data_IF_515030785677
#
_entry.id   IF_515030785677
#
_cell.length_a   1.000
_cell.length_b   1.000
_cell.length_c   1.000
_cell.angle_alpha   90.00
_cell.angle_beta   90.00
_cell.angle_gamma   90.00
#
_symmetry.space_group_name_H-M   'P 1'
#
loop_
_entity.id
_entity.type
_entity.pdbx_description
1 polymer ?
#
# COMPACT_ATOMS: atom_id res chain seq x y z
N UNK A 1 -16.45 -6.68 24.87
CA UNK A 1 -17.08 -5.95 23.59
C UNK A 1 -17.47 -6.55 22.82
N UNK A 2 -18.88 -6.00 22.30
CA UNK A 2 -19.73 -6.60 21.59
C UNK A 2 -19.22 -7.10 20.06
N UNK A 3 -18.98 -7.60 19.21
CA UNK A 3 -18.66 -8.39 17.82
C UNK A 3 -19.43 -7.14 17.19
N UNK A 4 -18.45 -6.13 16.24
CA UNK A 4 -19.66 -5.42 15.47
C UNK A 4 -18.48 -5.64 14.20
N UNK A 5 -19.27 -5.54 13.49
CA UNK A 5 -19.16 -5.73 11.94
C UNK A 5 -18.96 -3.92 10.81
N UNK A 6 -17.94 -3.80 10.24
CA UNK A 6 -17.81 -2.48 9.13
C UNK A 6 -17.67 -2.16 8.23
N UNK A 7 -18.92 -1.77 7.59
CA UNK A 7 -18.83 -1.58 5.90
C UNK A 7 -18.75 -0.09 5.34
N UNK A 8 -17.72 0.80 4.86
CA UNK A 8 -17.39 1.86 4.40
C UNK A 8 -17.52 2.15 3.40
N UNK A 9 -18.17 3.37 2.90
CA UNK A 9 -18.21 3.74 1.51
C UNK A 9 -16.62 4.14 1.48
N UNK A 10 -16.09 4.10 -0.12
CA UNK A 10 -14.60 4.47 -0.57
C UNK A 10 -14.67 6.35 -0.78
N UNK A 11 -14.47 6.79 -0.38
CA UNK A 11 -14.47 8.06 -1.21
C UNK A 11 -13.89 8.50 -2.38
N UNK A 12 -14.59 9.46 -3.34
CA UNK A 12 -14.18 10.19 -4.57
C UNK A 12 -12.78 10.29 -4.50
N UNK A 13 -12.36 10.49 -5.20
CA UNK A 13 -11.11 11.32 -5.41
C UNK A 13 -11.36 12.71 -5.88
N UNK A 14 -10.71 14.11 -5.21
CA UNK A 14 -10.93 15.18 -5.43
C UNK A 14 -10.50 15.64 -6.53
N UNK A 15 -10.26 14.75 -7.67
CA UNK A 15 -9.85 15.23 -8.89
C UNK A 15 -10.90 15.13 -9.85
N UNK A 16 -12.41 14.91 -9.58
CA UNK A 16 -13.22 15.01 -10.46
C UNK A 16 -14.38 16.09 -10.43
N UNK A 17 -14.57 16.61 -11.86
CA UNK A 17 -15.17 17.96 -12.09
C UNK A 17 -16.56 17.43 -11.95
N UNK A 18 -17.54 18.45 -12.23
CA UNK A 18 -19.00 18.33 -12.22
C UNK A 18 -19.81 18.07 -11.01
N UNK A 19 -20.69 17.05 -10.79
CA UNK A 19 -21.87 16.57 -10.23
C UNK A 19 -20.80 15.83 -9.19
N UNK A 20 -19.72 14.58 -9.48
CA UNK A 20 -19.14 14.00 -8.86
C UNK A 20 -18.04 14.82 -7.78
N UNK A 21 -17.61 16.03 -8.51
CA UNK A 21 -16.70 16.68 -7.75
C UNK A 21 -17.43 17.55 -6.43
N UNK A 22 -19.20 18.11 -6.69
CA UNK A 22 -19.16 18.56 -5.81
C UNK A 22 -19.87 17.41 -4.66
N UNK A 23 -20.46 16.36 -4.90
CA UNK A 23 -20.37 15.29 -4.10
C UNK A 23 -19.09 15.25 -3.21
N UNK A 24 -18.24 14.92 -3.91
CA UNK A 24 -16.99 14.95 -2.88
C UNK A 24 -16.47 16.13 -2.68
N UNK A 25 -16.66 16.90 -3.08
CA UNK A 25 -16.29 18.10 -1.60
C UNK A 25 -17.58 18.15 -0.58
N UNK A 26 -18.39 17.58 -0.58
CA UNK A 26 -19.07 17.48 0.66
C UNK A 26 -18.59 15.70 1.47
N UNK A 27 -17.97 15.22 1.04
CA UNK A 27 -17.72 14.01 1.17
C UNK A 27 -18.94 12.62 1.29
N UNK A 28 -19.46 13.09 0.66
CA UNK A 28 -20.52 11.82 -0.63
C UNK A 28 -19.98 11.22 -1.66
N UNK A 29 -20.39 10.26 -2.14
CA UNK A 29 -20.11 9.50 -3.46
C UNK A 29 -21.32 9.66 -4.20
N UNK A 30 -22.41 9.56 -3.48
CA UNK A 30 -24.03 9.54 -4.10
C UNK A 30 -24.72 10.71 -3.88
N UNK A 31 -25.70 10.95 -4.13
CA UNK A 31 -26.78 11.17 -3.74
C UNK A 31 -27.46 11.28 -2.36
N UNK A 32 -27.49 12.14 -1.73
CA UNK A 32 -28.00 11.58 -0.02
C UNK A 32 -29.18 11.09 -0.08
N UNK A 33 -29.35 9.69 0.61
CA UNK A 33 -30.35 8.85 0.85
C UNK A 33 -30.86 7.72 -0.06
N UNK A 34 -29.84 7.87 -1.39
CA UNK A 34 -29.72 6.87 -2.03
C UNK A 34 -28.45 5.72 -1.13
N UNK A 35 -28.57 4.52 -2.17
CA UNK A 35 -27.92 3.55 -1.64
C UNK A 35 -28.21 2.00 -2.54
N UNK A 36 -27.02 1.48 -2.39
CA UNK A 36 -26.88 0.55 -3.38
C UNK A 36 -26.86 -0.74 -2.71
N UNK A 37 -28.18 -1.59 -3.05
CA UNK A 37 -28.75 -3.16 -2.62
C UNK A 37 -27.72 -4.27 -2.87
N UNK A 38 -27.20 -4.31 -1.82
CA UNK A 38 -26.27 -6.24 -1.79
C UNK A 38 -27.24 -7.40 -1.80
N UNK A 39 -27.13 -8.53 -2.42
CA UNK A 39 -27.45 -10.08 -2.29
C UNK A 39 -26.37 -10.48 -2.23
N UNK A 40 -26.47 -11.78 -2.04
CA UNK A 40 -24.71 -12.78 -1.99
C UNK A 40 -24.82 -13.08 -3.59
N UNK A 41 -23.69 -12.91 -3.65
CA UNK A 41 -23.55 -12.92 -5.12
C UNK A 41 -23.36 -14.51 -5.30
N UNK A 42 -23.72 -15.22 -6.98
CA UNK A 42 -24.03 -15.92 -7.09
C UNK A 42 -23.05 -16.32 -8.19
N UNK A 43 -22.20 -17.15 -8.15
CA UNK A 43 -21.24 -17.53 -8.96
C UNK A 43 -21.25 -18.44 -10.44
N UNK A 44 -20.12 -18.75 -11.18
CA UNK A 44 -20.34 -19.10 -12.89
C UNK A 44 -21.20 -20.32 -12.14
N UNK A 45 -20.54 -21.25 -11.03
CA UNK A 45 -20.73 -22.89 -10.36
C UNK A 45 -22.31 -22.44 -9.93
N UNK A 46 -23.41 -21.56 -9.86
CA UNK A 46 -24.40 -21.48 -9.05
C UNK A 46 -24.19 -21.64 -7.47
N UNK A 47 -22.99 -21.40 -6.95
CA UNK A 47 -22.99 -21.74 -5.59
C UNK A 47 -22.96 -20.10 -5.44
N UNK A 48 -23.51 -19.49 -4.16
CA UNK A 48 -23.77 -18.25 -3.66
C UNK A 48 -21.95 -18.14 -2.42
N UNK A 49 -21.75 -16.86 -2.72
CA UNK A 49 -20.44 -16.26 -1.80
C UNK A 49 -21.49 -15.76 -0.55
N UNK A 50 -21.29 -16.44 0.22
CA UNK A 50 -21.63 -16.34 1.74
C UNK A 50 -21.12 -16.19 2.69
N UNK A 51 -20.18 -15.81 2.51
CA UNK A 51 -18.54 -16.01 3.36
C UNK A 51 -18.43 -16.96 4.63
N UNK A 52 -19.45 -17.62 4.56
CA UNK A 52 -19.99 -18.63 5.86
C UNK A 52 -18.88 -20.37 4.86
N UNK A 53 -18.67 -20.07 3.93
CA UNK A 53 -18.17 -21.81 3.27
C UNK A 53 -16.47 -21.66 3.11
N UNK A 54 -16.52 -23.06 4.07
CA UNK A 54 -15.13 -23.71 4.08
C UNK A 54 -14.31 -23.62 2.79
N UNK A 55 -15.31 -24.31 1.63
CA UNK A 55 -14.65 -24.56 0.56
C UNK A 55 -14.41 -23.35 -0.63
N UNK A 56 -14.95 -22.02 -0.42
CA UNK A 56 -15.04 -20.64 -1.41
C UNK A 56 -13.97 -20.81 -1.78
N UNK A 57 -13.99 -20.29 -2.92
CA UNK A 57 -12.68 -19.87 -4.06
C UNK A 57 -11.31 -18.92 -3.33
N UNK A 58 -12.26 -17.69 -2.30
CA UNK A 58 -11.13 -16.89 -1.80
C UNK A 58 -10.50 -18.15 -0.75
N UNK A 59 -11.11 -19.00 0.09
CA UNK A 59 -10.43 -19.82 1.20
C UNK A 59 -8.96 -20.52 0.30
N UNK A 60 -9.40 -20.74 -0.63
CA UNK A 60 -8.24 -21.82 -1.42
C UNK A 60 -7.45 -20.95 -2.37
N UNK A 61 -7.25 -19.75 -2.45
CA UNK A 61 -6.33 -19.06 -2.81
C UNK A 61 -5.33 -18.51 -1.84
N UNK A 62 -5.37 -18.47 -0.51
CA UNK A 62 -4.54 -18.63 0.68
C UNK A 62 -3.46 -19.49 0.22
N UNK A 63 -2.39 -18.63 0.15
CA UNK A 63 -1.29 -19.49 -0.24
C UNK A 63 -0.34 -20.00 1.01
N UNK A 64 -0.62 -19.53 2.32
CA UNK A 64 -0.57 -19.99 3.45
C UNK A 64 -1.42 -21.28 3.67
N UNK A 65 -0.72 -22.32 3.90
CA UNK A 65 -1.95 -23.71 4.43
C UNK A 65 -2.03 -23.59 5.76
N UNK A 66 -1.48 -22.86 6.77
CA UNK A 66 -2.36 -22.69 8.37
C UNK A 66 -2.71 -21.86 8.06
N UNK A 67 -2.82 -20.65 7.42
CA UNK A 67 -3.38 -19.48 7.39
C UNK A 67 -4.80 -19.67 6.92
N UNK A 68 -5.23 -20.80 5.82
CA UNK A 68 -6.18 -21.42 5.32
C UNK A 68 -6.96 -22.42 6.35
N UNK A 69 -6.39 -22.95 6.71
CA UNK A 69 -6.96 -23.94 8.08
C UNK A 69 -7.59 -23.25 9.04
N UNK A 70 -7.11 -22.31 9.40
CA UNK A 70 -7.48 -21.60 10.49
C UNK A 70 -9.03 -20.60 9.89
N UNK A 71 -9.09 -20.07 8.58
CA UNK A 71 -9.91 -19.56 8.13
C UNK A 71 -10.99 -20.55 8.09
N UNK A 72 -10.45 -21.64 7.34
CA UNK A 72 -12.23 -22.62 7.57
C UNK A 72 -12.37 -23.32 8.44
N UNK A 73 -11.71 -23.23 9.47
CA UNK A 73 -12.66 -23.71 11.05
C UNK A 73 -12.98 -22.34 11.62
N UNK A 74 -12.88 -21.11 11.51
CA UNK A 74 -13.34 -20.24 11.99
C UNK A 74 -14.97 -19.98 10.81
N UNK A 75 -14.74 -20.42 9.36
CA UNK A 75 -16.08 -20.15 8.99
C UNK A 75 -17.14 -21.10 8.98
N UNK A 76 -16.51 -22.80 9.17
CA UNK A 76 -16.96 -23.72 9.46
C UNK A 76 -17.84 -23.15 11.01
N UNK A 77 -17.23 -23.22 12.01
CA UNK A 77 -18.03 -22.72 13.39
C UNK A 77 -18.72 -21.76 13.43
N UNK A 78 -18.42 -20.52 12.52
CA UNK A 78 -19.18 -19.61 12.72
C UNK A 78 -20.98 -19.91 11.88
N UNK A 79 -20.74 -20.92 10.44
CA UNK A 79 -21.92 -21.49 9.87
C UNK A 79 -22.39 -22.12 10.64
N UNK A 80 -21.36 -23.36 11.73
CA UNK A 80 -22.49 -24.02 12.36
C UNK A 80 -23.49 -23.66 13.78
N UNK A 81 -22.49 -22.15 14.11
CA UNK A 81 -23.12 -21.86 15.30
C UNK A 81 -24.89 -20.79 14.73
N UNK A 82 -24.49 -20.13 13.36
CA UNK A 82 -25.39 -19.44 13.12
C UNK A 82 -26.67 -20.32 12.28
N UNK A 83 -26.54 -21.80 11.65
CA UNK A 83 -27.96 -22.87 11.39
C UNK A 83 -28.16 -23.12 12.45
N UNK A 84 -27.87 -23.64 14.31
CA UNK A 84 -28.13 -23.87 15.40
C UNK A 84 -29.10 -22.79 15.50
N UNK A 85 -28.71 -21.54 15.63
CA UNK A 85 -29.55 -20.01 16.27
C UNK A 85 -30.72 -20.03 15.18
N UNK A 86 -30.36 -20.25 14.21
CA UNK A 86 -31.69 -19.54 12.85
C UNK A 86 -32.65 -21.06 12.25
N UNK A 87 -31.74 -22.08 12.81
CA UNK A 87 -32.75 -23.30 12.32
C UNK A 87 -32.58 -23.24 10.84
N UNK A 88 -31.76 -22.86 9.94
CA UNK A 88 -31.78 -22.40 8.34
C UNK A 88 -30.25 -23.49 8.11
N UNK A 89 -30.45 -23.53 6.72
CA UNK A 89 -29.32 -24.05 6.22
C UNK A 89 -28.81 -23.09 5.74
N UNK A 90 -27.37 -22.66 5.69
CA UNK A 90 -26.60 -21.37 5.40
C UNK A 90 -25.77 -22.32 4.27
N UNK A 91 -25.56 -22.94 3.46
CA UNK A 91 -25.07 -23.96 2.79
C UNK A 91 -25.04 -22.79 1.00
N UNK A 92 -23.89 -22.37 0.63
CA UNK A 92 -23.61 -21.98 -0.74
C UNK A 92 -25.26 -22.32 -1.42
N UNK A 93 -25.33 -23.39 -1.74
CA UNK A 93 -26.53 -23.68 -2.38
C UNK A 93 -27.99 -24.00 -1.89
N UNK A 94 -28.11 -23.29 -0.96
CA UNK A 94 -29.22 -23.08 0.08
C UNK A 94 -30.53 -22.48 -1.11
N UNK A 95 -31.74 -22.77 -0.98
CA UNK A 95 -32.96 -22.33 -1.19
C UNK A 95 -33.06 -20.56 -0.41
N UNK A 96 -32.62 -20.16 1.27
CA UNK A 96 -32.43 -19.60 1.62
C UNK A 96 -31.79 -18.25 0.84
N UNK A 97 -30.88 -17.89 0.02
CA UNK A 97 -30.27 -16.84 -0.76
C UNK A 97 -30.66 -16.46 -1.86
N UNK A 98 -32.16 -17.56 -2.44
CA UNK A 98 -32.95 -17.36 -3.36
C UNK A 98 -33.82 -16.78 -3.78
N UNK A 99 -34.05 -15.44 -3.80
CA UNK A 99 -35.04 -14.72 -3.86
C UNK A 99 -36.02 -14.94 -4.83
N UNK A 100 -35.49 -15.29 -5.96
CA UNK A 100 -36.95 -15.58 -6.88
C UNK A 100 -38.04 -17.16 -6.31
N UNK A 101 -37.13 -17.76 -4.93
CA UNK A 101 -38.12 -18.97 -4.88
C UNK A 101 -39.32 -18.21 -3.68
N UNK A 102 -39.14 -16.59 -3.21
CA UNK A 102 -40.06 -16.06 -2.69
C UNK A 102 -41.19 -15.74 -3.26
N UNK A 103 -42.66 -16.73 -2.40
CA UNK A 103 -43.52 -16.44 -3.00
C UNK A 103 -44.60 -16.07 -1.56
N UNK A 104 -45.66 -15.67 -2.10
CA UNK A 104 -46.65 -14.59 -1.05
C UNK A 104 -47.77 -15.60 -0.57
N UNK A 105 -47.89 -17.16 -1.28
CA UNK A 105 -48.25 -18.11 -0.87
C UNK A 105 -47.71 -19.66 -0.65
N UNK A 106 -46.03 -19.50 -0.84
CA UNK A 106 -45.51 -20.44 -0.34
C UNK A 106 -45.14 -20.36 1.66
N UNK A 107 -45.88 -20.76 2.05
CA UNK A 107 -45.67 -20.52 3.71
C UNK A 107 -43.77 -20.41 4.15
N UNK A 108 -43.98 -19.18 4.76
CA UNK A 108 -43.22 -18.86 5.83
C UNK A 108 -41.96 -19.48 5.75
N UNK A 109 -41.09 -19.54 4.04
CA UNK A 109 -39.43 -19.77 3.95
C UNK A 109 -38.95 -18.38 4.05
N UNK A 110 -38.16 -18.40 5.21
CA UNK A 110 -37.37 -17.18 5.51
C UNK A 110 -36.49 -17.19 4.40
N UNK A 111 -36.16 -16.17 3.64
CA UNK A 111 -35.51 -15.62 2.39
C UNK A 111 -34.46 -14.46 2.72
N UNK A 112 -33.11 -14.36 2.30
CA UNK A 112 -32.38 -13.39 2.52
C UNK A 112 -32.89 -12.16 2.25
N UNK A 113 -32.74 -10.94 2.77
CA UNK A 113 -33.00 -9.70 3.14
C UNK A 113 -32.21 -8.87 2.25
N UNK A 114 -32.23 -8.04 1.21
CA UNK A 114 -31.14 -7.08 0.60
C UNK A 114 -30.97 -6.23 1.42
N UNK A 115 -29.59 -5.84 1.44
CA UNK A 115 -28.62 -4.74 2.36
C UNK A 115 -28.45 -3.71 1.58
N UNK A 116 -28.98 -2.75 2.14
CA UNK A 116 -29.10 -0.93 1.90
C UNK A 116 -27.30 -0.59 1.77
N UNK A 117 -26.19 -0.33 0.86
CA UNK A 117 -25.68 0.52 1.67
C UNK A 117 -25.22 1.47 1.31
N UNK A 118 -25.07 3.07 2.21
CA UNK A 118 -25.06 3.92 1.63
C UNK A 118 -23.84 4.97 2.31
N UNK A 119 -23.43 5.76 1.50
CA UNK A 119 -22.38 6.76 2.12
C UNK A 119 -22.31 6.52 3.27
N UNK A 120 -20.85 6.93 4.17
CA UNK A 120 -20.32 6.48 5.34
C UNK A 120 -20.27 4.89 6.05
N UNK A 121 -20.08 4.81 7.00
CA UNK A 121 -20.05 3.85 8.77
C UNK A 121 -21.28 3.14 8.43
N UNK A 122 -21.43 1.81 7.85
CA UNK A 122 -22.68 1.05 8.04
C UNK A 122 -21.82 -0.34 9.22
N UNK A 123 -22.77 -0.21 10.31
CA UNK A 123 -22.49 -1.07 11.86
C UNK A 123 -23.39 -2.15 11.61
N UNK A 124 -22.53 -3.36 11.59
CA UNK A 124 -23.59 -4.66 11.71
C UNK A 124 -23.12 -5.39 13.44
N UNK A 125 -24.20 -5.68 14.22
CA UNK A 125 -23.97 -6.02 14.92
C UNK A 125 -23.99 -7.41 15.35
N UNK A 126 -22.97 -8.20 15.28
CA UNK A 126 -22.64 -9.14 14.76
C UNK A 126 -22.79 -10.50 16.02
N UNK A 127 -23.86 -10.26 17.20
CA UNK A 127 -24.69 -10.75 18.09
C UNK A 127 -25.91 -10.50 17.25
N UNK A 128 -26.58 -10.30 16.50
CA UNK A 128 -27.49 -10.35 16.04
C UNK A 128 -26.97 -11.55 14.66
N UNK A 129 -27.92 -13.06 14.55
CA UNK A 129 -27.52 -13.85 13.52
C UNK A 129 -27.78 -13.27 12.52
N UNK A 130 -29.01 -12.71 12.10
CA UNK A 130 -29.52 -12.10 10.52
C UNK A 130 -28.22 -11.03 10.41
N UNK A 131 -27.78 -10.13 11.03
CA UNK A 131 -27.18 -9.46 10.93
C UNK A 131 -25.06 -9.56 10.68
N UNK A 132 -25.25 -10.71 11.14
CA UNK A 132 -24.20 -12.10 11.20
C UNK A 132 -23.98 -12.49 9.51
N UNK A 133 -25.01 -12.84 9.19
CA UNK A 133 -25.17 -13.50 7.88
C UNK A 133 -24.91 -12.52 6.51
N UNK A 134 -25.40 -11.09 7.22
CA UNK A 134 -25.59 -10.20 6.26
C UNK A 134 -24.29 -9.50 6.06
N UNK A 135 -23.28 -9.62 7.39
CA UNK A 135 -22.28 -8.92 7.19
C UNK A 135 -20.64 -10.03 6.67
N UNK A 136 -21.51 -11.26 6.61
CA UNK A 136 -20.65 -12.22 6.11
C UNK A 136 -20.49 -12.85 4.68
N UNK A 137 -21.73 -12.28 4.05
CA UNK A 137 -21.42 -12.42 2.36
C UNK A 137 -21.16 -11.47 1.90
N UNK A 138 -21.71 -9.75 2.83
CA UNK A 138 -20.98 -8.60 2.10
C UNK A 138 -19.69 -8.72 2.20
N UNK A 139 -18.84 -9.25 3.03
CA UNK A 139 -17.53 -9.13 3.13
C UNK A 139 -16.54 -9.84 2.16
N UNK A 140 -17.29 -11.01 1.63
CA UNK A 140 -16.60 -11.50 0.49
C UNK A 140 -17.19 -11.25 -0.68
N UNK A 141 -17.99 -10.34 -1.25
CA UNK A 141 -18.87 -9.60 -2.44
C UNK A 141 -17.77 -8.82 -3.50
N UNK A 142 -17.71 -9.51 -4.30
CA UNK A 142 -16.85 -8.45 -5.63
C UNK A 142 -16.85 -7.53 -5.73
N UNK A 143 -17.55 -6.72 -5.15
CA UNK A 143 -17.88 -5.61 -5.54
C UNK A 143 -17.94 -4.56 -4.21
N UNK A 144 -17.12 -5.08 -3.22
CA UNK A 144 -16.98 -4.60 -2.01
C UNK A 144 -15.35 -4.93 -1.72
N UNK A 145 -14.31 -4.09 -1.57
CA UNK A 145 -12.71 -4.60 -1.19
C UNK A 145 -13.11 -5.32 0.40
N UNK A 146 -11.77 -5.82 0.14
CA UNK A 146 -11.23 -6.77 1.93
C UNK A 146 -10.86 -5.74 2.65
N UNK A 147 -10.48 -4.74 2.78
CA UNK A 147 -10.09 -3.81 2.82
C UNK A 147 -9.37 -2.76 1.98
N UNK A 148 -9.05 -1.07 2.83
CA UNK A 148 -9.14 -0.03 1.98
C UNK A 148 -7.83 0.23 1.35
N UNK A 149 -6.83 -0.51 1.89
CA UNK A 149 -4.83 -1.21 1.13
C UNK A 149 -5.77 -1.52 0.10
N UNK A 150 -6.38 -3.04 -0.01
CA UNK A 150 -6.49 -3.90 -1.54
C UNK A 150 -7.06 -2.96 -2.38
N UNK A 151 -8.21 -1.89 -1.83
CA UNK A 151 -9.06 -1.46 -2.81
C UNK A 151 -7.55 -0.33 -3.47
N UNK A 152 -6.52 0.27 -2.97
CA UNK A 152 -5.58 0.71 -3.02
C UNK A 152 -4.68 0.12 -4.29
N UNK A 153 -4.42 -0.87 -3.88
CA UNK A 153 -3.53 -2.08 -4.72
C UNK A 153 -4.19 -2.00 -6.24
N UNK A 154 -5.42 -1.77 -6.25
CA UNK A 154 -5.87 -2.03 -7.49
C UNK A 154 -6.51 -3.27 -7.56
N UNK A 155 -6.93 -4.19 -6.36
CA UNK A 155 -7.29 -5.81 -6.70
C UNK A 155 -8.45 -6.21 -6.88
N UNK A 156 -9.54 -4.45 -6.12
CA UNK A 156 -10.68 -4.04 -6.28
C UNK A 156 -11.60 -2.90 -7.13
N UNK A 157 -11.10 -2.78 -8.43
CA UNK A 157 -10.93 -1.63 -9.36
C UNK A 157 -12.56 -0.93 -9.11
N UNK A 158 -13.73 -2.21 -9.58
CA UNK A 158 -15.41 -1.89 -8.96
C UNK A 158 -15.68 -1.95 -7.86
N UNK A 159 -15.11 -1.19 -7.02
CA UNK A 159 -15.52 -1.59 -5.45
C UNK A 159 -15.87 -0.02 -5.01
N UNK A 160 -17.36 -0.03 -4.14
CA UNK A 160 -17.31 1.01 -3.73
C UNK A 160 -17.45 1.57 -2.10
N UNK A 161 -17.08 0.03 -1.82
CA UNK A 161 -17.07 -0.38 -0.63
C UNK A 161 -15.99 -0.75 -0.05
N UNK A 162 -15.45 -0.81 1.19
CA UNK A 162 -14.97 -1.67 1.61
C UNK A 162 -15.05 -2.18 2.97
N UNK A 163 -14.32 -3.25 3.39
CA UNK A 163 -14.64 -3.63 4.78
C UNK A 163 -13.35 -3.47 5.63
N UNK A 164 -14.31 -2.55 6.81
CA UNK A 164 -13.25 -1.63 7.95
C UNK A 164 -13.28 -2.78 9.27
N UNK A 165 -12.17 -2.99 8.98
CA UNK A 165 -11.80 -3.67 10.60
C UNK A 165 -10.88 -2.67 11.28
N UNK A 166 -11.50 -1.69 11.85
CA UNK A 166 -10.68 -1.31 12.76
C UNK A 166 -8.85 -1.27 13.62
N UNK A 167 -9.35 -2.60 13.87
CA UNK A 167 -8.16 -3.29 14.67
C UNK A 167 -7.01 -3.67 13.24
N UNK A 168 -7.02 -4.13 12.52
CA UNK A 168 -6.54 -3.83 10.85
C UNK A 168 -6.16 -2.70 10.55
N UNK A 169 -7.05 -1.95 10.74
CA UNK A 169 -6.44 -0.36 10.12
C UNK A 169 -5.73 0.26 10.91
N UNK A 170 -5.78 0.16 12.58
CA UNK A 170 -4.89 0.65 13.14
C UNK A 170 -3.78 0.20 13.67
N UNK A 171 -3.34 -1.05 13.42
CA UNK A 171 -2.22 -2.10 13.03
C UNK A 171 -1.51 -1.60 11.91
N UNK A 172 -2.25 -1.35 10.96
CA UNK A 172 -1.36 -1.04 9.71
C UNK A 172 -0.44 0.65 9.93
N UNK A 173 -2.11 1.18 10.40
CA UNK A 173 -1.12 2.87 10.82
C UNK A 173 -0.46 2.96 11.65
N UNK A 174 -0.24 1.86 13.12
CA UNK A 174 0.85 1.66 14.11
C UNK A 174 2.47 1.13 13.22
N UNK A 175 2.34 0.78 12.43
CA UNK A 175 3.41 -0.07 11.70
C UNK A 175 4.35 0.70 11.26
N UNK A 176 3.27 1.66 9.91
CA UNK A 176 3.57 2.69 9.44
C UNK A 176 4.11 3.89 10.29
N UNK A 177 3.54 4.82 11.36
CA UNK A 177 4.34 5.28 12.22
C UNK A 177 5.31 4.84 12.67
N UNK A 178 5.03 3.37 13.47
CA UNK A 178 6.13 3.24 14.06
C UNK A 178 7.72 3.17 12.94
N UNK A 179 7.69 3.13 11.45
CA UNK A 179 8.84 2.91 10.70
C UNK A 179 8.98 4.23 10.31
N UNK A 180 7.55 5.20 10.10
CA UNK A 180 8.65 6.37 9.97
C UNK A 180 9.18 7.33 11.54
N UNK A 181 8.84 6.67 12.06
CA UNK A 181 9.96 7.38 13.73
C UNK A 181 11.00 6.91 13.48
N UNK A 182 11.21 5.47 13.50
CA UNK A 182 12.37 4.92 13.13
C UNK A 182 13.32 5.43 12.46
N UNK A 183 12.94 5.90 11.50
CA UNK A 183 13.18 6.66 10.35
C UNK A 183 13.95 8.14 10.77
N UNK A 184 13.64 8.88 11.16
CA UNK A 184 13.54 9.70 11.78
C UNK A 184 14.44 9.97 13.26
N UNK A 185 14.31 8.96 13.79
CA UNK A 185 15.13 8.76 14.85
C UNK A 185 16.34 8.49 14.27
N UNK A 186 16.73 7.73 13.55
CA UNK A 186 17.98 7.54 13.04
C UNK A 186 18.41 8.74 12.12
N UNK A 187 17.65 9.64 11.20
CA UNK A 187 18.05 11.26 10.85
C UNK A 187 18.69 11.63 11.61
N UNK A 188 17.97 11.94 12.83
CA UNK A 188 19.02 13.02 14.36
C UNK A 188 20.12 12.14 14.38
N UNK A 189 20.30 10.99 14.47
CA UNK A 189 21.59 10.03 15.10
C UNK A 189 22.65 10.50 14.11
N UNK A 190 22.29 10.97 12.48
CA UNK A 190 23.16 10.73 11.73
C UNK A 190 24.32 12.05 11.88
N UNK A 191 25.56 12.20 11.12
CA UNK A 191 26.84 13.05 11.03
C UNK A 191 25.91 13.93 9.89
N UNK A 192 26.34 15.56 9.63
CA UNK A 192 26.39 16.41 9.05
C UNK A 192 26.54 16.11 7.07
N UNK A 193 27.53 15.07 7.27
CA UNK A 193 27.96 14.80 6.57
C UNK A 193 27.60 13.18 5.65
N UNK A 194 26.95 12.54 6.23
CA UNK A 194 26.48 11.37 6.55
C UNK A 194 24.95 11.82 5.83
N UNK A 195 24.39 12.80 6.12
CA UNK A 195 23.40 13.16 6.06
C UNK A 195 23.31 13.97 4.17
N UNK A 196 24.24 14.43 3.87
CA UNK A 196 24.34 15.22 3.24
C UNK A 196 24.97 13.85 1.82
N UNK A 197 25.25 13.16 2.00
CA UNK A 197 25.72 12.26 1.40
C UNK A 197 24.61 11.68 0.47
N UNK A 198 23.57 10.99 1.88
CA UNK A 198 22.35 10.38 1.84
C UNK A 198 21.10 10.82 1.35
N UNK A 199 21.42 12.66 1.02
CA UNK A 199 20.63 13.16 0.85
C UNK A 199 20.84 13.57 -0.85
N UNK A 200 21.50 13.59 -1.41
CA UNK A 200 22.29 13.43 -2.50
C UNK A 200 21.63 12.15 -3.35
N UNK A 201 21.97 10.62 -3.13
CA UNK A 201 21.49 9.60 -3.06
C UNK A 201 19.63 9.66 -3.12
N UNK A 202 19.21 10.01 -2.47
CA UNK A 202 17.47 10.45 -2.60
C UNK A 202 17.30 11.48 -3.62
N UNK A 203 18.87 12.13 -4.51
CA UNK A 203 18.42 13.20 -5.88
C UNK A 203 17.65 14.16 -5.06
N UNK A 204 18.18 14.59 -3.36
CA UNK A 204 17.70 16.17 -3.05
C UNK A 204 18.96 17.00 -3.24
N UNK A 205 18.47 18.34 -3.44
CA UNK A 205 19.43 19.35 -4.17
C UNK A 205 20.26 19.83 -2.83
N UNK A 206 21.32 18.99 -2.40
CA UNK A 206 21.89 19.31 -1.18
C UNK A 206 23.44 19.83 -2.41
N UNK A 207 23.81 20.69 -1.31
CA UNK A 207 25.37 21.44 -1.46
C UNK A 207 26.05 21.14 -0.10
N UNK A 208 27.72 20.98 -0.46
CA UNK A 208 28.34 20.94 0.24
C UNK A 208 28.45 22.26 1.53
N UNK A 209 27.94 23.41 0.79
CA UNK A 209 27.98 24.73 1.65
C UNK A 209 26.43 24.45 2.16
N UNK A 210 25.56 23.69 1.81
CA UNK A 210 24.29 23.72 2.68
C UNK A 210 24.31 23.24 4.27
N UNK A 211 23.44 24.72 5.09
CA UNK A 211 23.62 24.36 6.72
C UNK A 211 22.74 22.75 7.13
N UNK A 212 23.33 22.63 8.12
CA UNK A 212 22.71 21.11 9.01
C UNK A 212 21.01 21.19 8.59
N UNK A 213 20.37 22.51 8.88
CA UNK A 213 18.85 22.65 8.93
C UNK A 213 18.63 22.40 7.83
N UNK A 214 19.16 22.87 6.64
CA UNK A 214 18.30 22.72 5.23
C UNK A 214 18.52 21.11 5.12
N UNK A 215 19.37 20.74 5.36
CA UNK A 215 19.83 19.41 5.07
C UNK A 215 19.09 18.25 5.83
N UNK A 216 18.61 18.45 6.90
CA UNK A 216 17.79 18.09 7.68
C UNK A 216 15.90 17.57 7.20
N UNK A 217 15.48 19.01 6.96
CA UNK A 217 14.21 19.42 6.12
C UNK A 217 13.75 19.03 5.57
N UNK A 218 15.34 18.87 4.05
CA UNK A 218 14.92 18.21 2.95
C UNK A 218 14.47 16.92 2.88
N UNK A 219 15.48 16.39 4.06
CA UNK A 219 15.49 14.54 4.74
C UNK A 219 14.15 14.43 4.98
N UNK A 220 13.36 15.35 6.11
CA UNK A 220 12.16 15.07 6.98
C UNK A 220 11.67 15.09 6.21
N UNK A 221 11.31 15.85 4.98
CA UNK A 221 10.37 16.37 4.10
C UNK A 221 10.35 15.11 3.60
N UNK A 222 11.53 14.70 2.88
CA UNK A 222 11.32 13.31 1.78
C UNK A 222 11.04 12.12 2.21
N UNK A 223 11.30 11.74 3.62
CA UNK A 223 10.77 10.52 4.37
C UNK A 223 9.20 10.81 4.57
N UNK A 224 9.09 11.81 4.73
CA UNK A 224 7.28 11.98 5.49
C UNK A 224 6.49 12.32 3.90
N UNK A 225 7.30 12.01 2.88
CA UNK A 225 6.98 11.97 1.79
C UNK A 225 6.26 10.43 1.00
N UNK A 226 4.76 10.45 0.83
CA UNK A 226 4.55 8.97 0.77
C UNK A 226 5.30 8.09 0.02
N UNK A 227 3.95 7.85 -1.34
CA UNK A 227 4.67 7.39 -2.86
C UNK A 227 5.61 8.43 -3.44
N UNK A 228 6.69 8.28 -3.94
CA UNK A 228 7.29 9.12 -4.95
C UNK A 228 6.28 9.00 -5.96
N UNK A 229 6.35 10.34 -6.89
CA UNK A 229 4.81 10.54 -8.16
C UNK A 229 6.01 10.25 -9.24
N UNK A 230 7.32 10.56 -9.37
CA UNK A 230 8.20 11.28 -10.78
C UNK A 230 9.95 11.07 -10.07
N UNK A 231 10.42 10.47 -11.39
CA UNK A 231 11.85 10.37 -10.94
C UNK A 231 12.40 9.03 -10.86
N UNK A 232 13.48 8.64 -10.46
CA UNK A 232 14.46 7.24 -10.54
C UNK A 232 13.56 6.56 -9.41
N UNK A 233 12.68 7.05 -8.30
CA UNK A 233 12.00 6.47 -6.90
C UNK A 233 10.72 6.19 -7.51
N UNK A 234 9.97 6.66 -8.18
CA UNK A 234 8.27 6.84 -8.48
C UNK A 234 7.82 5.06 -8.67
N UNK A 235 6.59 5.24 -7.56
CA UNK A 235 6.26 3.93 -7.21
C UNK A 235 6.72 3.60 -5.72
N UNK A 236 7.64 4.11 -5.36
CA UNK A 236 8.57 3.68 -3.82
C UNK A 236 8.10 4.49 -2.71
N UNK A 237 8.11 4.19 -1.62
CA UNK A 237 7.84 5.45 -0.25
C UNK A 237 8.94 5.77 -0.13
N UNK A 238 9.18 7.62 0.22
CA UNK A 238 10.43 8.31 0.60
C UNK A 238 11.32 7.65 2.03
N UNK A 239 10.23 7.37 3.02
CA UNK A 239 10.90 6.40 4.18
C UNK A 239 11.66 5.17 3.73
N UNK A 240 11.24 4.39 2.54
CA UNK A 240 11.97 3.11 2.54
C UNK A 240 13.05 3.21 2.02
N UNK A 241 13.23 4.45 0.62
CA UNK A 241 14.32 4.74 0.40
C UNK A 241 15.51 4.80 1.17
N UNK A 242 14.78 6.39 2.46
CA UNK A 242 15.78 6.52 2.98
C UNK A 242 16.63 5.63 4.41
N UNK A 243 15.67 4.61 4.70
CA UNK A 243 16.03 3.11 5.12
C UNK A 243 17.04 2.35 4.59
N UNK A 244 16.65 2.53 3.40
CA UNK A 244 18.06 0.98 2.41
C UNK A 244 19.12 2.40 2.28
N UNK A 245 18.97 3.50 1.86
CA UNK A 245 20.26 4.14 1.84
C UNK A 245 21.16 3.87 3.41
N UNK A 246 20.38 4.10 4.33
CA UNK A 246 21.16 4.13 5.81
C UNK A 246 21.78 2.94 6.08
N UNK A 247 21.26 1.40 5.62
CA UNK A 247 21.61 -0.02 5.53
C UNK A 247 23.07 0.00 4.98
N UNK A 248 23.15 1.08 3.84
CA UNK A 248 24.43 0.62 2.82
C UNK A 248 25.62 1.20 4.34
N UNK A 249 26.92 0.51 3.37
CA UNK A 249 28.04 0.76 4.54
C UNK A 249 28.35 2.29 4.38
N UNK A 250 29.13 2.45 5.17
CA UNK A 250 29.94 4.23 5.04
C UNK A 250 30.50 3.84 3.85
N UNK A 251 31.67 3.18 3.33
CA UNK A 251 32.67 3.12 2.36
C UNK A 251 31.64 3.19 1.23
N UNK A 252 30.81 1.80 1.03
CA UNK A 252 29.56 2.24 -0.29
C UNK A 252 29.05 3.09 -0.70
N UNK A 253 28.40 3.90 0.25
CA UNK A 253 27.54 5.17 0.56
C UNK A 253 28.68 6.68 0.03
N UNK A 254 29.91 6.34 0.74
CA UNK A 254 31.01 6.98 -0.25
C UNK A 254 31.21 7.34 -1.37
N UNK A 255 31.33 5.41 -2.23
CA UNK A 255 32.29 5.68 -3.36
C UNK A 255 30.78 6.35 -4.40
N UNK A 256 29.72 5.63 -3.77
CA UNK A 256 28.21 6.00 -4.44
C UNK A 256 27.89 7.89 -4.36
N UNK A 257 28.29 8.04 -3.35
CA UNK A 257 28.55 9.62 -3.25
C UNK A 257 29.23 10.44 -4.38
N UNK A 258 30.33 9.94 -4.69
CA UNK A 258 31.67 10.37 -5.20
C UNK A 258 31.12 10.23 -6.48
N UNK A 259 30.57 9.24 -7.13
CA UNK A 259 30.30 9.13 -8.68
C UNK A 259 29.11 9.60 -8.89
N UNK A 260 28.31 10.07 -8.16
CA UNK A 260 26.98 10.44 -8.25
C UNK A 260 27.46 11.93 -8.34
N UNK A 261 28.14 12.77 -7.58
CA UNK A 261 28.56 13.93 -7.37
C UNK A 261 29.34 14.29 -9.05
N UNK A 262 30.27 13.49 -9.32
CA UNK A 262 30.80 13.24 -10.72
C UNK A 262 30.60 13.47 -12.18
N UNK A 263 29.15 12.80 -12.02
CA UNK A 263 28.02 12.83 -13.22
C UNK A 263 27.08 14.21 -12.77
N UNK A 264 26.87 14.79 -11.41
CA UNK A 264 26.38 16.29 -11.34
C UNK A 264 27.26 17.48 -11.71
N UNK A 265 28.28 17.03 -11.25
CA UNK A 265 29.48 18.18 -11.60
C UNK A 265 29.88 17.54 -13.34
N UNK A 266 29.75 17.07 -14.11
CA UNK A 266 29.80 16.75 -15.62
C UNK A 266 31.16 16.19 -15.59
N UNK A 267 32.00 16.00 -14.81
CA UNK A 267 33.07 15.14 -14.66
C UNK A 267 33.17 13.86 -15.40
N UNK A 268 31.79 12.98 -15.40
CA UNK A 268 31.02 11.75 -15.49
C UNK A 268 29.63 12.26 -16.84
N UNK A 269 30.03 11.79 -17.95
CA UNK A 269 28.47 12.25 -18.91
C UNK A 269 27.72 10.66 -19.02
N UNK A 270 26.57 10.88 -18.69
CA UNK A 270 25.64 9.40 -19.04
C UNK A 270 25.38 9.50 -19.80
N UNK A 271 25.25 8.60 -21.19
CA UNK A 271 24.75 8.78 -22.33
C UNK A 271 23.31 8.03 -22.49
N UNK A 272 22.43 8.00 -23.04
CA UNK A 272 21.39 7.03 -23.61
C UNK A 272 20.76 5.62 -23.15
N UNK A 273 22.19 5.20 -23.13
CA UNK A 273 22.25 3.52 -22.43
C UNK A 273 22.61 3.73 -21.35
N UNK A 274 23.13 4.64 -20.04
CA UNK A 274 23.08 4.27 -19.31
C UNK A 274 24.84 4.46 -18.98
N UNK A 275 25.41 4.59 -19.94
CA UNK A 275 27.04 4.05 -19.91
C UNK A 275 27.79 5.67 -19.15
N UNK A 276 28.98 5.48 -18.89
CA UNK A 276 29.62 6.74 -18.40
C UNK A 276 30.80 7.12 -18.75
N UNK A 277 30.85 8.00 -19.44
CA UNK A 277 31.85 8.42 -20.35
C UNK A 277 33.01 9.65 -19.53
N UNK A 278 34.20 9.69 -19.02
CA UNK A 278 34.68 10.89 -18.76
C UNK A 278 35.40 11.30 -20.60
N UNK A 279 34.63 12.75 -20.78
CA UNK A 279 35.59 12.85 -22.10
C UNK A 279 34.61 11.90 -23.39
N UNK A 280 35.45 11.41 -24.27
CA UNK A 280 35.53 10.12 -25.36
C UNK A 280 35.43 9.07 -24.90
N UNK A 281 35.82 8.66 -23.49
CA UNK A 281 36.43 7.24 -22.72
C UNK A 281 35.41 6.72 -22.27
N UNK A 282 34.80 5.31 -22.75
CA UNK A 282 34.03 4.83 -21.60
C UNK A 282 34.67 4.01 -20.58
N UNK A 283 34.06 4.79 -19.48
CA UNK A 283 34.86 4.55 -18.27
C UNK A 283 34.21 3.01 -17.11
N UNK A 284 32.62 3.14 -17.61
CA UNK A 284 31.94 2.27 -16.91
C UNK A 284 30.49 2.06 -18.00
N UNK A 285 29.98 0.63 -17.80
CA UNK A 285 28.37 0.30 -18.25
C UNK A 285 27.33 0.95 -17.76
N UNK A 286 27.50 0.67 -16.40
CA UNK A 286 26.58 1.61 -15.21
C UNK A 286 27.31 2.48 -14.30
N UNK A 287 26.10 3.14 -13.29
CA UNK A 287 26.67 3.44 -12.20
C UNK A 287 27.44 2.75 -11.29
N UNK A 288 26.29 1.53 -11.44
CA UNK A 288 26.70 0.40 -10.28
C UNK A 288 28.37 -0.14 -10.61
N UNK A 289 28.34 -0.62 -11.94
CA UNK A 289 29.09 -0.92 -12.13
C UNK A 289 30.80 -0.39 -12.43
N UNK A 290 30.92 0.77 -11.91
CA UNK A 290 31.85 2.29 -11.39
C UNK A 290 31.73 1.86 -10.08
N UNK A 291 30.75 1.85 -9.65
CA UNK A 291 30.60 1.90 -7.89
C UNK A 291 31.40 0.53 -7.34
N UNK A 292 31.05 -0.77 -7.91
CA UNK A 292 31.64 -2.31 -7.89
C UNK A 292 33.23 -2.31 -7.99
N UNK A 293 33.88 -1.59 -9.23
CA UNK A 293 35.20 -1.40 -9.57
C UNK A 293 36.00 -0.21 -8.95
N UNK A 294 35.38 0.86 -8.16
CA UNK A 294 35.61 1.78 -7.44
C UNK A 294 36.15 1.25 -5.95
N UNK A 295 35.36 -0.06 -5.47
CA UNK A 295 35.19 -0.43 -4.15
C UNK A 295 36.43 -1.55 -4.34
N UNK A 296 37.23 -1.73 -5.25
CA UNK A 296 38.11 -3.15 -5.19
C UNK A 296 39.32 -2.51 -4.31
N UNK A 297 39.80 -2.73 -3.37
CA UNK A 297 41.26 -2.15 -3.11
C UNK A 297 42.07 -2.05 -3.57
N UNK A 298 42.18 -2.88 -4.95
CA UNK A 298 43.31 -2.35 -5.67
C UNK A 298 43.32 -0.84 -7.16
N UNK A 299 42.02 -0.16 -6.88
CA UNK A 299 41.15 1.07 -7.44
C UNK A 299 41.01 2.14 -6.40
N UNK A 300 42.27 2.29 -5.34
CA UNK A 300 42.15 3.22 -4.24
C UNK A 300 42.45 4.45 -5.21
N UNK A 301 43.45 4.24 -5.27
CA UNK A 301 44.29 5.66 -6.50
C UNK A 301 43.06 6.00 -7.47
N UNK A 302 42.41 5.40 -8.16
CA UNK A 302 41.26 6.03 -9.15
C UNK A 302 40.08 6.50 -8.50
N UNK A 303 40.29 5.91 -7.04
CA UNK A 303 39.06 6.86 -5.72
C UNK A 303 39.61 8.47 -5.62
N UNK A 304 41.27 8.41 -5.30
CA UNK A 304 41.85 9.51 -4.62
C UNK A 304 41.82 10.51 -6.17
N UNK A 305 42.33 10.10 -7.55
CA UNK A 305 42.22 10.90 -8.53
C UNK A 305 40.57 11.89 -8.34
N UNK A 306 39.21 10.68 -8.04
CA UNK A 306 37.94 11.18 -8.15
C UNK A 306 37.75 12.25 -7.99
N UNK A 307 37.75 12.19 -6.34
CA UNK A 307 38.04 12.92 -5.09
C UNK A 307 38.76 14.57 -5.82
N UNK A 308 39.91 14.43 -6.34
CA UNK A 308 40.84 15.57 -6.36
C UNK A 308 40.18 16.39 -7.90
N UNK A 309 39.57 15.34 -8.74
CA UNK A 309 38.96 16.05 -9.30
C UNK A 309 37.55 16.82 -9.44
N UNK A 310 37.07 16.30 -8.84
CA UNK A 310 35.62 16.64 -7.78
C UNK A 310 36.16 18.14 -7.08
N UNK A 311 37.14 18.31 -6.25
CA UNK A 311 37.65 19.60 -5.25
C UNK A 311 38.09 20.68 -6.44
N UNK A 312 38.85 20.29 -7.42
CA UNK A 312 39.18 21.22 -8.45
C UNK A 312 37.87 21.42 -9.15
N UNK A 313 36.97 21.11 -9.57
CA UNK A 313 35.43 21.56 -10.50
C UNK A 313 35.08 22.16 -9.40
N UNK A 314 35.08 21.61 -8.15
CA UNK A 314 34.07 22.29 -6.95
C UNK A 314 34.85 24.16 -7.38
N UNK A 315 35.78 23.98 -6.70
CA UNK A 315 36.62 25.23 -6.44
C UNK A 315 36.31 26.64 -8.11
N UNK A 316 35.94 25.49 -8.73
CA UNK A 316 35.70 26.71 -10.25
C UNK A 316 34.52 27.25 -9.73
N UNK A 317 33.55 26.08 -9.56
CA UNK A 317 31.92 26.35 -9.22
C UNK A 317 31.76 27.31 -8.25
N UNK A 318 32.65 27.37 -7.23
CA UNK A 318 32.06 28.51 -6.23
C UNK A 318 32.43 29.71 -6.74
#
# INVERSE_FOLDING_TARGET
MSKVGVISSIPLSEATTGYEGALAAVNLTRAPGTGTMFLPYKEKNNEYRTGLDAEAVYIRRISDGHAQKIEKEKVTKERQRLEQILKLDLSPRSDYYNISTWSPTAKNRPVIEPVKLGDGKTYFNLEDPLQAVAYAFLRVHPHIATSMEAYQRGDFPDARFYVMDDEVEQEITYRKKTHLNKAIFTLDNLSLEKRKKIARQCSLPVSDADKEQVVYNQLDSFIKQGVIKSGPFEGVAGVDIFMRFITISDEVLHVKDLVRQAITHSIYRRDKLSKLFEGEIEIAKSEEQLVDYLLDEKNQADILMLEDKLRAKKSILA
#
